data_IF_358445579830
#
_entry.id   IF_358445579830
#
_cell.length_a   1.000
_cell.length_b   1.000
_cell.length_c   1.000
_cell.angle_alpha   90.00
_cell.angle_beta   90.00
_cell.angle_gamma   90.00
#
_symmetry.space_group_name_H-M   'P 1'
#
loop_
_entity.id
_entity.type
_entity.pdbx_description
1 polymer ?
#
# COMPACT_ATOMS: atom_id res chain seq x y z
N UNK A 1 -20.26 -4.52 2.93
CA UNK A 1 -20.12 -4.03 1.84
C UNK A 1 -18.75 -4.42 0.82
N UNK A 2 -18.03 -5.67 1.51
CA UNK A 2 -16.71 -6.19 0.82
C UNK A 2 -15.70 -4.71 0.43
N UNK A 3 -16.12 -3.62 0.28
CA UNK A 3 -15.06 -2.22 0.16
C UNK A 3 -13.79 -2.63 0.47
N UNK A 4 -13.49 -2.74 1.96
CA UNK A 4 -12.08 -2.84 2.39
C UNK A 4 -11.40 -4.14 2.37
N UNK A 5 -12.27 -5.12 1.91
CA UNK A 5 -11.31 -6.31 1.63
C UNK A 5 -10.55 -5.84 0.43
N UNK A 6 -11.59 -5.19 -0.43
CA UNK A 6 -10.96 -5.25 -2.07
C UNK A 6 -9.89 -4.21 -1.74
N UNK A 7 -9.94 -3.31 -0.94
CA UNK A 7 -8.49 -2.27 -0.97
C UNK A 7 -7.80 -3.31 -0.48
N UNK A 8 -7.96 -3.64 0.82
CA UNK A 8 -6.34 -4.93 0.92
C UNK A 8 -6.08 -5.78 0.02
N UNK A 9 -7.12 -6.06 -0.75
CA UNK A 9 -6.31 -7.07 -2.02
C UNK A 9 -5.39 -6.53 -2.89
N UNK A 10 -5.94 -5.32 -3.57
CA UNK A 10 -5.33 -4.18 -3.99
C UNK A 10 -4.12 -4.16 -3.67
N UNK A 11 -3.90 -3.71 -2.17
CA UNK A 11 -2.50 -3.54 -1.56
C UNK A 11 -1.72 -4.31 -1.56
N UNK A 12 -2.05 -5.79 -1.86
CA UNK A 12 -1.49 -7.04 -1.68
C UNK A 12 -1.50 -7.10 -0.18
N UNK A 13 -2.19 -6.76 1.24
CA UNK A 13 -2.52 -6.94 2.39
C UNK A 13 -3.39 -8.41 2.66
N UNK A 14 -3.94 -9.26 1.64
CA UNK A 14 -5.13 -10.18 1.65
C UNK A 14 -4.78 -10.63 0.02
N UNK A 15 -4.28 -11.87 -0.37
CA UNK A 15 -4.02 -12.64 -1.17
C UNK A 15 -5.57 -12.83 -1.45
N UNK A 16 -6.24 -12.31 -2.67
CA UNK A 16 -7.71 -13.48 -3.37
C UNK A 16 -7.91 -14.83 -3.66
N UNK A 17 -8.83 -15.61 -3.31
CA UNK A 17 -8.58 -17.01 -3.15
C UNK A 17 -8.83 -17.37 -4.92
N UNK A 18 -9.61 -16.82 -5.31
CA UNK A 18 -9.05 -16.79 -6.89
C UNK A 18 -9.13 -15.46 -7.71
N UNK A 19 -9.01 -15.32 -9.19
CA UNK A 19 -8.56 -14.50 -10.11
C UNK A 19 -7.47 -13.65 -9.97
N UNK A 20 -7.58 -12.80 -10.56
CA UNK A 20 -6.20 -11.68 -10.81
C UNK A 20 -6.67 -9.98 -10.77
N UNK A 21 -5.79 -9.75 -10.03
CA UNK A 21 -5.49 -8.07 -10.19
C UNK A 21 -4.43 -7.71 -10.49
N UNK A 22 -5.16 -6.68 -11.84
CA UNK A 22 -3.83 -6.29 -12.88
C UNK A 22 -3.87 -5.13 -11.91
N UNK A 23 -2.24 -4.12 -11.77
CA UNK A 23 -2.32 -2.82 -11.74
C UNK A 23 -1.19 -2.24 -12.97
N UNK A 24 -2.04 -1.54 -13.65
CA UNK A 24 -1.53 -0.84 -14.61
C UNK A 24 -0.81 -2.05 -15.63
N UNK A 25 -2.06 -3.05 -16.32
CA UNK A 25 -1.96 -3.78 -16.66
C UNK A 25 -1.42 -5.49 -16.37
N UNK A 26 -0.47 -5.38 -15.14
CA UNK A 26 0.40 -5.87 -14.86
C UNK A 26 -0.10 -6.81 -13.69
N UNK A 27 0.32 -8.04 -13.40
CA UNK A 27 -0.62 -8.64 -12.28
C UNK A 27 1.08 -8.11 -10.98
N UNK A 28 -0.55 -7.60 -9.71
CA UNK A 28 -0.06 -7.36 -8.79
C UNK A 28 0.99 -8.06 -7.69
N UNK A 29 1.04 -9.57 -8.17
CA UNK A 29 1.85 -10.69 -7.70
C UNK A 29 3.33 -10.42 -8.56
N UNK A 30 3.34 -10.12 -9.70
CA UNK A 30 4.66 -10.01 -10.22
C UNK A 30 5.77 -9.11 -9.48
N UNK A 31 5.40 -8.43 -8.89
CA UNK A 31 6.30 -7.63 -8.09
C UNK A 31 6.40 -8.15 -6.41
N UNK A 32 7.67 -8.13 -5.41
CA UNK A 32 7.50 -8.47 -4.03
C UNK A 32 6.51 -7.01 -3.46
N UNK A 33 5.96 -7.01 -2.44
CA UNK A 33 4.50 -6.78 -2.03
C UNK A 33 5.06 -5.61 -1.43
N UNK A 34 6.06 -5.21 -0.79
CA UNK A 34 6.65 -3.94 -0.13
C UNK A 34 6.89 -3.17 -1.52
N UNK A 35 7.68 -3.39 -2.87
CA UNK A 35 7.63 -2.79 -3.95
C UNK A 35 6.26 -2.55 -4.51
N UNK A 36 5.42 -3.12 -4.44
CA UNK A 36 4.11 -2.69 -4.88
C UNK A 36 3.71 -1.77 -3.81
N UNK A 37 3.38 -2.02 -2.51
CA UNK A 37 3.12 -0.90 -1.66
C UNK A 37 4.18 0.51 -1.96
N UNK A 38 5.39 0.50 -2.14
CA UNK A 38 5.99 1.71 -2.36
C UNK A 38 5.22 2.66 -3.66
N UNK A 39 4.80 2.22 -4.92
CA UNK A 39 3.98 2.31 -6.07
C UNK A 39 2.42 2.98 -5.79
N UNK A 40 1.96 2.83 -4.92
CA UNK A 40 0.40 3.02 -3.98
C UNK A 40 0.75 3.95 -2.83
N UNK A 41 -0.12 5.22 -2.93
CA UNK A 41 -0.43 6.08 -1.85
C UNK A 41 -1.77 5.27 -1.33
N UNK A 42 -1.80 3.96 -0.24
CA UNK A 42 -2.67 4.07 0.68
C UNK A 42 -2.88 4.73 2.07
N UNK A 43 -4.13 5.65 1.37
CA UNK A 43 -4.91 6.02 2.91
C UNK A 43 -5.78 5.10 3.85
N UNK A 44 -5.44 4.79 4.76
CA UNK A 44 -6.18 3.91 6.07
C UNK A 44 -6.97 4.53 7.00
N UNK A 45 -8.36 4.47 6.90
CA UNK A 45 -9.24 4.75 7.98
C UNK A 45 -8.10 4.78 9.35
N UNK A 46 -8.15 5.97 10.24
CA UNK A 46 -7.39 6.19 11.69
C UNK A 46 -5.85 7.18 11.31
N UNK A 47 -5.37 7.21 12.29
CA UNK A 47 -4.22 7.66 12.42
C UNK A 47 -2.57 6.92 12.28
N UNK A 48 -1.54 7.11 11.42
CA UNK A 48 -0.83 6.52 11.05
C UNK A 48 0.21 7.32 10.95
N UNK A 49 0.66 8.31 12.03
CA UNK A 49 1.72 9.09 12.68
C UNK A 49 2.35 8.16 13.76
N UNK A 50 3.88 8.83 13.56
CA UNK A 50 5.37 8.32 14.19
C UNK A 50 5.01 9.84 15.13
N UNK A 51 4.73 9.50 16.74
CA UNK A 51 4.81 10.09 17.54
C UNK A 51 5.83 10.81 18.02
N UNK A 52 6.81 10.24 17.89
CA UNK A 52 8.09 10.69 18.31
C UNK A 52 8.86 11.57 17.12
N UNK A 53 8.15 11.76 15.56
CA UNK A 53 8.82 12.64 14.84
C UNK A 53 7.79 13.39 14.52
N UNK A 54 8.62 14.71 13.95
CA UNK A 54 7.94 16.15 13.57
C UNK A 54 7.25 15.69 12.09
N UNK A 55 6.35 16.69 11.69
CA UNK A 55 5.18 16.90 10.56
C UNK A 55 6.40 16.71 9.59
N UNK A 56 7.54 17.31 9.34
CA UNK A 56 8.48 17.04 8.31
C UNK A 56 8.97 15.75 8.05
N UNK A 57 9.62 15.00 9.35
CA UNK A 57 10.43 13.69 9.70
C UNK A 57 9.00 12.92 9.07
N UNK A 58 7.80 12.93 9.44
CA UNK A 58 6.46 11.85 8.96
C UNK A 58 6.44 11.89 7.60
N UNK A 59 5.76 13.37 7.00
CA UNK A 59 5.94 13.27 5.54
C UNK A 59 7.20 12.92 4.68
N UNK A 60 8.11 12.99 5.36
CA UNK A 60 9.39 12.44 4.47
C UNK A 60 9.84 10.74 4.71
N UNK A 61 8.82 10.27 5.02
CA UNK A 61 9.10 8.91 5.54
C UNK A 61 8.79 8.13 4.14
N UNK A 62 7.73 8.08 3.26
CA UNK A 62 7.76 7.16 1.51
C UNK A 62 8.91 7.85 1.29
N UNK A 63 8.99 9.40 0.85
CA UNK A 63 10.12 9.48 0.09
C UNK A 63 11.92 8.80 0.32
N UNK A 64 11.95 9.14 1.35
CA UNK A 64 13.29 8.80 2.12
C UNK A 64 13.16 7.13 1.71
N UNK A 65 12.18 6.46 1.67
CA UNK A 65 12.24 4.61 1.15
C UNK A 65 12.77 4.29 -0.25
N UNK A 66 12.07 5.42 -1.20
CA UNK A 66 12.12 6.09 -2.72
C UNK A 66 13.73 5.83 -2.81
N UNK A 67 14.58 6.34 -2.44
CA UNK A 67 15.83 7.21 -2.64
C UNK A 67 15.30 8.35 -3.23
#
# INVERSE_FOLDING_TARGET
>A
SGKTTLLRMINRLVEPTSGIIKLDGADNRSLPGYELRRSIGYAIQGHGLFPHRTVAQNIATVPVLLG
#
